data_IF_785496382338
#
_entry.id   IF_785496382338
#
_cell.length_a   1.000
_cell.length_b   1.000
_cell.length_c   1.000
_cell.angle_alpha   90.00
_cell.angle_beta   90.00
_cell.angle_gamma   90.00
#
_symmetry.space_group_name_H-M   'P 1'
#
loop_
_entity.id
_entity.type
_entity.pdbx_description
1 polymer ?
#
# COMPACT_ATOMS: atom_id res chain seq x y z
N UNK A 1 16.64 -0.09 -5.74
CA UNK A 1 17.26 -1.34 -5.26
C UNK A 1 18.25 -1.53 -4.20
N UNK A 2 17.72 -2.15 -3.22
CA UNK A 2 18.76 -2.02 -2.34
C UNK A 2 20.43 -2.69 -2.25
N UNK A 3 21.41 -1.61 -3.31
CA UNK A 3 22.72 -1.82 -3.53
C UNK A 3 23.57 -2.07 -2.31
N UNK A 4 24.01 -2.95 -1.81
CA UNK A 4 25.52 -2.84 -0.95
C UNK A 4 26.05 -2.20 -1.63
N UNK A 5 26.82 -0.29 -0.63
CA UNK A 5 28.27 0.05 -0.94
C UNK A 5 28.20 1.34 0.19
N UNK A 6 29.48 1.16 1.23
CA UNK A 6 30.49 2.25 0.72
C UNK A 6 29.55 3.00 2.24
N UNK A 7 30.06 2.33 3.76
CA UNK A 7 30.42 3.15 4.77
C UNK A 7 29.55 4.71 5.46
N UNK A 8 28.31 4.70 4.59
CA UNK A 8 27.51 5.42 5.26
C UNK A 8 26.78 4.35 5.92
N UNK A 9 26.04 4.22 7.70
CA UNK A 9 25.96 3.35 8.35
C UNK A 9 24.23 2.95 7.41
N UNK A 10 24.43 1.43 7.52
CA UNK A 10 23.30 0.74 6.55
C UNK A 10 22.01 0.74 7.83
N UNK A 11 20.74 0.80 7.46
CA UNK A 11 19.53 0.66 8.55
C UNK A 11 19.82 0.75 10.00
N UNK A 12 19.78 1.33 11.00
CA UNK A 12 20.31 0.43 12.86
C UNK A 12 20.08 -1.35 12.73
N UNK A 13 18.92 -1.50 12.09
CA UNK A 13 18.63 -2.83 12.03
C UNK A 13 18.06 -2.98 10.43
N UNK A 14 18.46 -4.38 9.78
CA UNK A 14 17.53 -4.95 8.72
C UNK A 14 17.00 -6.24 8.64
N UNK A 15 16.00 -6.63 8.82
CA UNK A 15 15.46 -7.93 8.67
C UNK A 15 14.67 -8.55 7.18
N UNK A 16 15.01 -9.17 6.97
CA UNK A 16 15.02 -9.55 5.43
C UNK A 16 13.55 -10.65 5.89
N UNK A 17 12.29 -10.28 4.33
CA UNK A 17 10.89 -11.11 4.82
C UNK A 17 11.10 -12.18 3.50
N UNK A 18 11.99 -12.07 2.95
CA UNK A 18 12.50 -13.10 1.41
C UNK A 18 11.08 -12.45 0.54
N UNK A 19 10.72 -13.46 -0.46
CA UNK A 19 10.43 -12.88 -1.40
C UNK A 19 8.71 -14.30 -1.56
N UNK A 20 7.36 -13.04 -1.90
CA UNK A 20 6.18 -14.18 -1.86
C UNK A 20 6.12 -13.57 -2.83
N UNK A 21 4.83 -14.41 -4.00
CA UNK A 21 4.09 -13.89 -4.49
C UNK A 21 2.65 -13.50 -4.54
N UNK A 22 2.04 -12.34 -4.53
CA UNK A 22 0.75 -12.61 -4.04
C UNK A 22 -0.10 -11.71 -5.67
N UNK A 23 -1.43 -12.12 -5.21
CA UNK A 23 -2.08 -12.38 -6.27
C UNK A 23 -3.07 -11.87 -5.97
N UNK A 24 -3.39 -10.49 -6.26
CA UNK A 24 -4.75 -9.45 -6.11
C UNK A 24 -5.52 -9.18 -7.25
N UNK A 25 -6.73 -9.37 -6.64
CA UNK A 25 -7.88 -9.13 -7.58
C UNK A 25 -8.60 -7.58 -7.16
N UNK A 26 -8.90 -6.97 -7.75
CA UNK A 26 -9.67 -5.43 -7.43
C UNK A 26 -10.87 -5.35 -8.38
N UNK A 27 -11.82 -5.02 -7.36
CA UNK A 27 -13.12 -4.82 -7.54
C UNK A 27 -13.51 -3.18 -8.11
N UNK A 28 -14.80 -2.85 -8.70
CA UNK A 28 -15.13 -1.73 -8.97
C UNK A 28 -16.24 -1.56 -9.27
N UNK A 29 -17.48 -0.59 -9.89
CA UNK A 29 -18.52 -0.44 -10.21
C UNK A 29 -18.55 0.52 -11.38
N UNK A 30 -18.04 0.86 -12.64
CA UNK A 30 -18.02 2.21 -13.61
C UNK A 30 -17.05 2.82 -12.62
N UNK A 31 -15.94 2.95 -12.20
CA UNK A 31 -15.40 3.67 -11.35
C UNK A 31 -15.34 4.15 -10.48
N UNK A 32 -16.58 4.33 -9.53
CA UNK A 32 -17.46 4.50 -8.36
C UNK A 32 -16.31 4.16 -7.05
N UNK A 33 -15.99 3.58 -6.67
CA UNK A 33 -14.85 3.17 -5.53
C UNK A 33 -13.50 4.00 -5.56
N UNK A 34 -13.01 3.46 -7.15
CA UNK A 34 -11.62 4.60 -7.30
C UNK A 34 -12.21 6.30 -7.25
N UNK A 35 -12.72 6.76 -8.08
CA UNK A 35 -13.26 7.82 -7.72
C UNK A 35 -12.94 8.11 -6.56
N UNK A 36 -13.85 7.47 -5.59
CA UNK A 36 -14.37 7.62 -3.98
C UNK A 36 -12.77 7.49 -3.23
N UNK A 37 -11.88 7.62 -3.93
CA UNK A 37 -10.42 7.13 -2.69
C UNK A 37 -10.61 6.13 -2.19
N UNK A 38 -11.57 5.09 -2.86
CA UNK A 38 -11.51 3.93 -1.71
C UNK A 38 -10.18 2.98 -1.87
N UNK A 39 -9.69 3.00 -2.92
CA UNK A 39 -8.63 1.92 -3.02
C UNK A 39 -7.51 2.34 -3.92
N UNK A 40 -7.94 4.12 -4.16
CA UNK A 40 -6.58 5.24 -4.99
C UNK A 40 -6.65 6.19 -4.01
N UNK A 41 -5.40 6.95 -4.05
CA UNK A 41 -4.59 7.82 -3.77
C UNK A 41 -3.52 8.52 -4.39
N UNK A 42 -3.37 9.64 -3.84
CA UNK A 42 -2.31 10.42 -4.92
C UNK A 42 -0.82 9.92 -4.46
N UNK A 43 -0.35 8.42 -3.94
CA UNK A 43 0.59 7.73 -3.67
C UNK A 43 1.94 8.34 -2.59
N UNK A 44 1.54 9.79 -2.33
CA UNK A 44 2.54 10.27 -1.60
C UNK A 44 2.03 10.94 -0.25
N UNK A 45 2.85 9.96 0.58
CA UNK A 45 2.20 10.29 2.11
C UNK A 45 0.67 10.23 2.08
N UNK A 46 0.68 8.79 1.50
CA UNK A 46 -1.16 8.01 1.54
C UNK A 46 -1.25 7.76 2.57
N UNK A 47 -2.32 7.63 3.50
CA UNK A 47 -2.85 7.18 4.60
C UNK A 47 -4.60 6.45 4.58
N UNK A 48 -4.56 5.16 4.88
CA UNK A 48 -5.52 4.42 4.50
C UNK A 48 -5.87 3.66 5.89
N UNK A 49 -7.27 3.35 6.12
CA UNK A 49 -7.89 2.34 6.89
C UNK A 49 -7.90 0.79 6.32
N UNK A 50 -6.98 0.10 6.70
CA UNK A 50 -7.67 -1.42 5.71
C UNK A 50 -8.54 -2.22 6.79
N UNK A 51 -9.43 -2.52 5.92
CA UNK A 51 -10.90 -3.37 6.10
C UNK A 51 -10.47 -4.50 5.75
N UNK A 52 -10.74 -5.49 6.65
CA UNK A 52 -10.16 -7.03 6.36
C UNK A 52 -11.84 -7.58 6.98
N UNK A 53 -12.81 -7.31 7.93
CA UNK A 53 -13.89 -7.47 7.95
C UNK A 53 -14.93 -7.27 6.90
N UNK A 54 -15.98 -8.51 7.07
CA UNK A 54 -16.72 -8.79 6.37
C UNK A 54 -18.05 -7.08 6.33
N UNK A 55 -18.17 -7.42 8.02
CA UNK A 55 -19.51 -6.46 8.01
C UNK A 55 -19.26 -4.96 7.94
N UNK A 56 -17.80 -4.55 8.02
CA UNK A 56 -16.87 -3.04 7.75
C UNK A 56 -16.93 -2.65 6.12
N UNK A 57 -16.29 -3.85 5.58
CA UNK A 57 -16.23 -3.74 4.00
C UNK A 57 -17.60 -3.52 3.56
N UNK A 58 -18.72 -4.51 3.69
CA UNK A 58 -20.00 -4.32 3.04
C UNK A 58 -20.50 -2.78 3.36
N UNK A 59 -20.57 -2.55 4.67
CA UNK A 59 -21.14 -0.97 5.34
C UNK A 59 -19.86 -0.02 4.26
N UNK A 60 -19.10 0.02 4.44
CA UNK A 60 -18.08 1.20 3.24
C UNK A 60 -18.46 1.03 1.93
N UNK A 61 -18.62 -0.54 1.03
CA UNK A 61 -19.13 -0.53 0.01
C UNK A 61 -20.89 0.49 -0.23
N UNK A 62 -21.62 0.24 0.23
CA UNK A 62 -23.05 0.35 1.08
C UNK A 62 -22.87 1.90 0.75
N UNK A 63 -21.99 2.70 1.42
CA UNK A 63 -21.62 3.91 1.89
C UNK A 63 -21.99 4.97 0.61
N UNK A 64 -20.82 3.88 -0.68
CA UNK A 64 -20.68 4.45 -1.88
C UNK A 64 -21.94 3.63 -3.19
N UNK A 65 -22.18 3.08 -2.54
CA UNK A 65 -22.77 2.21 -3.94
C UNK A 65 -24.19 2.40 -3.49
N UNK A 66 -25.04 2.70 -2.70
CA UNK A 66 -26.19 2.43 -2.07
C UNK A 66 -26.89 1.49 -2.49
N UNK A 67 -25.94 0.18 -2.80
CA UNK A 67 -26.68 -1.40 -3.07
C UNK A 67 -26.20 -2.40 -2.30
N UNK A 68 -27.33 -2.80 -1.17
CA UNK A 68 -27.07 -3.77 -0.93
C UNK A 68 -26.85 -4.81 -0.82
N UNK A 69 -25.39 -5.21 -1.26
CA UNK A 69 -25.40 -6.99 -1.65
C UNK A 69 -24.08 -7.34 -0.77
N UNK A 70 -24.22 -8.52 -0.90
CA UNK A 70 -23.68 -9.48 -0.10
C UNK A 70 -22.41 -10.19 -0.67
N UNK A 71 -21.24 -11.06 0.83
CA UNK A 71 -20.03 -10.98 -0.22
C UNK A 71 -19.94 -12.13 -1.53
N UNK A 72 -21.01 -13.37 -1.77
CA UNK A 72 -21.21 -14.11 -2.83
C UNK A 72 -21.55 -13.71 -3.88
N UNK A 73 -21.91 -12.19 -4.25
CA UNK A 73 -22.36 -11.41 -5.25
C UNK A 73 -21.22 -10.59 -5.45
N UNK A 74 -20.15 -10.40 -4.65
CA UNK A 74 -19.03 -9.60 -4.93
C UNK A 74 -19.37 -8.18 -4.54
N UNK A 75 -20.51 -8.24 -3.55
CA UNK A 75 -20.67 -6.42 -3.60
C UNK A 75 -21.69 -5.86 -3.91
N UNK A 76 -21.69 -6.64 -5.37
CA UNK A 76 -22.29 -6.35 -6.75
C UNK A 76 -21.44 -5.49 -7.43
N UNK A 77 -20.13 -5.69 -7.08
CA UNK A 77 -18.88 -5.04 -8.29
C UNK A 77 -18.67 -6.36 -9.27
N UNK A 78 -17.83 -5.66 -9.93
CA UNK A 78 -17.66 -6.02 -11.21
C UNK A 78 -15.83 -5.91 -10.61
N UNK A 79 -15.47 -7.74 -11.57
CA UNK A 79 -13.66 -7.58 -11.36
C UNK A 79 -13.01 -6.58 -12.26
N UNK A 80 -12.63 -5.76 -11.61
CA UNK A 80 -11.93 -4.91 -13.12
C UNK A 80 -10.26 -5.49 -13.50
N UNK A 81 -9.58 -6.24 -12.73
CA UNK A 81 -8.14 -6.63 -12.81
C UNK A 81 -7.85 -7.53 -12.07
N UNK A 82 -7.34 -8.34 -12.24
CA UNK A 82 -5.75 -9.36 -11.39
C UNK A 82 -4.32 -9.42 -11.97
N UNK A 83 -3.73 -8.99 -10.51
CA UNK A 83 -2.38 -8.31 -10.89
C UNK A 83 -1.80 -9.49 -10.12
N UNK A 84 -0.67 -10.41 -10.82
CA UNK A 84 0.16 -11.20 -10.03
C UNK A 84 1.27 -9.71 -9.45
N UNK A 85 1.91 -10.00 -8.35
CA UNK A 85 3.27 -8.84 -7.53
C UNK A 85 3.93 -10.06 -7.04
N UNK A 86 5.41 -10.17 -7.62
CA UNK A 86 6.54 -10.49 -6.53
C UNK A 86 6.37 -9.31 -5.50
N UNK A 87 6.34 -9.84 -4.14
CA UNK A 87 7.05 -8.76 -3.25
C UNK A 87 8.43 -9.01 -2.39
N UNK A 88 9.36 -8.62 -2.56
CA UNK A 88 10.19 -8.33 -1.57
C UNK A 88 10.16 -7.24 -0.43
N UNK A 89 10.29 -7.74 1.05
CA UNK A 89 10.02 -7.08 1.85
C UNK A 89 11.01 -7.48 3.10
N UNK A 90 11.58 -6.11 3.52
CA UNK A 90 12.28 -5.98 4.70
C UNK A 90 11.72 -5.05 6.11
N UNK A 91 12.16 -5.36 7.74
CA UNK A 91 11.56 -4.89 8.40
C UNK A 91 13.35 -4.15 8.49
N UNK A 92 12.87 -2.54 8.60
CA UNK A 92 14.03 -1.69 8.85
C UNK A 92 13.98 -1.04 10.37
N UNK A 93 15.08 -0.84 10.96
CA UNK A 93 14.77 -0.03 12.24
C UNK A 93 14.03 -0.62 13.09
N UNK A 94 13.27 -2.05 13.37
CA UNK A 94 11.93 -2.65 14.10
C UNK A 94 11.13 -2.25 13.93
N UNK A 95 10.86 -1.28 13.04
CA UNK A 95 9.98 -0.47 12.99
C UNK A 95 9.08 -0.41 11.82
N UNK A 96 9.94 0.39 10.29
CA UNK A 96 9.71 0.45 9.09
C UNK A 96 9.46 -0.29 7.91
N UNK A 97 8.75 -0.67 7.26
CA UNK A 97 8.40 -2.12 6.34
C UNK A 97 8.85 -1.65 5.13
N UNK A 98 9.80 -1.94 4.54
CA UNK A 98 10.03 -1.49 3.41
C UNK A 98 10.29 -2.46 2.22
N UNK A 99 9.00 -2.32 1.15
CA UNK A 99 8.55 -3.32 0.19
C UNK A 99 9.20 -3.21 -1.29
N UNK A 100 9.37 -4.21 -1.84
CA UNK A 100 9.58 -3.65 -3.28
C UNK A 100 9.11 -4.77 -4.25
N UNK A 101 8.01 -4.14 -4.90
CA UNK A 101 6.74 -5.07 -5.85
C UNK A 101 7.13 -4.89 -7.06
N UNK A 102 7.41 -6.12 -7.70
CA UNK A 102 7.45 -6.44 -8.60
C UNK A 102 5.85 -6.61 -9.60
N UNK A 103 5.07 -6.11 -10.64
CA UNK A 103 4.15 -6.65 -11.19
C UNK A 103 4.15 -7.62 -12.48
N UNK A 104 3.64 -8.43 -12.74
CA UNK A 104 3.92 -8.95 -13.39
C UNK A 104 3.59 -8.58 -15.05
N UNK A 105 3.14 -7.53 -15.14
CA UNK A 105 3.62 -6.14 -15.96
C UNK A 105 4.39 -5.94 -16.51
N UNK A 106 5.65 -5.74 -15.65
CA UNK A 106 7.31 -5.22 -15.71
C UNK A 106 7.05 -3.93 -14.51
N UNK A 107 6.02 -3.71 -14.35
CA UNK A 107 5.90 -2.65 -13.61
C UNK A 107 6.65 -2.75 -11.69
N UNK A 108 7.51 -1.76 -11.14
CA UNK A 108 8.27 -1.97 -10.06
C UNK A 108 7.61 -0.57 -9.33
N UNK A 109 7.71 -1.01 -7.57
CA UNK A 109 7.19 0.18 -7.00
C UNK A 109 8.12 -0.44 -5.58
N UNK A 110 8.67 0.67 -5.21
CA UNK A 110 8.79 0.59 -3.32
C UNK A 110 8.22 1.41 -2.62
N UNK A 111 7.75 1.21 -1.81
CA UNK A 111 7.34 1.59 -0.34
C UNK A 111 7.75 1.31 0.86
N UNK A 112 7.62 2.52 1.68
CA UNK A 112 7.70 2.33 2.97
C UNK A 112 6.89 2.58 3.96
N UNK A 113 6.54 1.66 4.91
CA UNK A 113 4.81 1.34 5.35
C UNK A 113 5.37 1.64 6.97
N UNK A 114 4.53 2.22 7.99
CA UNK A 114 4.60 2.09 9.39
C UNK A 114 2.77 1.87 9.97
N UNK A 115 2.61 0.64 10.04
CA UNK A 115 1.58 0.41 10.70
C UNK A 115 0.70 0.50 12.15
N UNK A 116 -0.16 0.93 12.71
CA UNK A 116 -0.14 1.01 14.03
C UNK A 116 -1.49 0.32 14.70
N UNK A 117 -1.89 -0.46 15.59
CA UNK A 117 -2.66 -1.35 15.68
C UNK A 117 -3.64 -0.78 16.98
N UNK A 118 -2.95 1.07 17.09
CA UNK A 118 -3.68 1.36 17.97
C UNK A 118 -5.12 2.47 17.53
N UNK A 119 -5.94 2.52 17.63
CA UNK A 119 -7.56 2.82 17.36
C UNK A 119 -8.06 4.18 17.85
N UNK A 120 -7.13 4.16 19.16
CA UNK A 120 -7.76 5.23 19.64
C UNK A 120 -7.42 6.91 19.45
N UNK A 121 -6.73 6.90 18.91
CA UNK A 121 -6.18 8.42 18.14
C UNK A 121 -6.27 8.44 16.58
N UNK A 122 -6.50 8.13 15.50
CA UNK A 122 -6.78 7.61 14.63
C UNK A 122 -5.86 8.87 13.60
N UNK A 123 -6.40 10.38 13.64
CA UNK A 123 -5.69 11.07 13.01
C UNK A 123 -4.38 11.57 13.60
N UNK A 124 -4.72 11.54 14.69
CA UNK A 124 -3.33 12.01 15.48
C UNK A 124 -1.85 11.57 15.04
N UNK A 125 -2.32 10.05 15.34
CA UNK A 125 -1.76 8.63 14.92
C UNK A 125 -1.18 8.83 13.69
N UNK A 126 -2.08 9.09 12.65
CA UNK A 126 -1.47 9.19 11.31
C UNK A 126 -0.65 10.74 10.54
N UNK A 127 -1.17 11.27 11.06
CA UNK A 127 0.10 12.59 11.32
C UNK A 127 0.98 12.16 11.46
N UNK A 128 1.42 11.89 12.70
CA UNK A 128 2.87 11.55 13.64
C UNK A 128 3.77 10.23 12.68
N UNK A 129 2.69 9.66 12.22
CA UNK A 129 2.82 8.04 11.19
C UNK A 129 4.01 9.10 9.98
N UNK A 130 3.19 9.70 9.20
CA UNK A 130 3.71 10.61 8.24
C UNK A 130 4.86 10.91 8.40
N UNK A 131 5.27 11.96 9.58
CA UNK A 131 6.14 12.72 9.87
C UNK A 131 7.18 11.80 9.88
N UNK A 132 6.98 10.64 10.88
CA UNK A 132 7.97 9.93 11.19
C UNK A 132 8.81 8.88 9.79
N UNK A 133 7.33 8.35 9.05
CA UNK A 133 8.12 7.91 7.34
C UNK A 133 8.94 9.25 6.81
N UNK A 134 8.28 10.38 6.67
CA UNK A 134 9.16 11.69 6.14
C UNK A 134 10.62 11.80 6.92
N UNK A 135 10.93 11.84 7.85
CA UNK A 135 12.19 11.63 8.77
C UNK A 135 12.87 10.49 8.19
N UNK A 136 12.44 9.11 8.38
CA UNK A 136 12.72 8.10 7.50
C UNK A 136 13.33 8.24 6.27
N UNK A 137 12.71 8.26 5.52
CA UNK A 137 12.80 8.95 3.87
C UNK A 137 14.16 9.52 3.67
N UNK A 138 14.09 10.71 4.97
CA UNK A 138 15.41 11.72 4.43
C UNK A 138 16.29 11.32 5.24
N UNK A 139 16.43 10.72 6.49
CA UNK A 139 17.61 9.98 7.09
C UNK A 139 18.57 8.75 6.00
N UNK A 140 17.53 8.32 5.18
CA UNK A 140 18.28 7.35 4.81
C UNK A 140 17.93 7.02 2.41
N UNK A 141 17.54 8.88 2.52
CA UNK A 141 17.26 9.43 0.90
C UNK A 141 18.82 8.77 0.13
N UNK A 142 19.68 7.94 0.15
CA UNK A 142 20.69 7.38 -0.39
C UNK A 142 20.51 5.95 -1.44
N UNK A 143 19.06 5.61 -0.39
CA UNK A 143 18.82 4.43 -0.43
C UNK A 143 17.43 3.94 -1.57
N UNK A 144 16.81 5.49 -1.57
CA UNK A 144 15.83 5.12 -2.14
C UNK A 144 15.82 6.41 -3.22
N UNK A 145 15.25 5.63 -4.50
CA UNK A 145 15.34 6.38 -5.71
C UNK A 145 14.43 7.20 -6.16
N UNK A 146 14.93 8.67 -6.58
CA UNK A 146 13.92 9.33 -6.38
C UNK A 146 12.82 9.35 -7.84
N UNK A 147 11.78 9.69 -7.79
CA UNK A 147 11.02 9.75 -8.81
C UNK A 147 9.21 9.94 -8.40
N UNK A 148 8.41 9.81 -9.11
CA UNK A 148 7.14 10.24 -9.22
C UNK A 148 6.42 8.85 -9.20
N UNK A 149 5.66 8.92 -8.09
CA UNK A 149 5.38 7.36 -7.65
C UNK A 149 4.30 7.11 -8.35
N UNK A 150 4.08 5.87 -8.53
CA UNK A 150 2.88 5.34 -9.69
C UNK A 150 2.75 4.12 -9.50
N UNK A 151 1.23 3.63 -8.48
CA UNK A 151 0.34 2.69 -7.81
C UNK A 151 0.47 1.89 -8.94
N UNK A 152 0.24 0.21 -8.58
CA UNK A 152 0.31 -0.60 -9.04
C UNK A 152 -1.09 -0.53 -10.45
N UNK A 153 -1.95 -0.41 -9.48
CA UNK A 153 -3.41 0.01 -10.49
C UNK A 153 -3.27 0.90 -11.77
N UNK A 154 -3.02 2.35 -10.89
CA UNK A 154 -2.94 3.47 -12.06
C UNK A 154 -1.84 3.14 -13.22
N UNK A 155 -0.77 2.32 -12.87
CA UNK A 155 -0.07 1.84 -13.86
C UNK A 155 -0.38 0.90 -14.84
N UNK A 156 -1.53 -0.14 -14.39
CA UNK A 156 -1.79 -0.84 -15.14
C UNK A 156 -2.91 -0.77 -16.21
N UNK A 157 -3.46 0.90 -16.17
CA UNK A 157 -4.87 1.35 -16.77
C UNK A 157 -3.85 2.56 -17.46
N UNK A 158 -2.48 2.72 -17.68
CA UNK A 158 -1.89 3.70 -18.04
C UNK A 158 -0.99 2.77 -19.80
#
# INVERSE_FOLDING_TARGET
MLTTNNGHSPFQTITSFGQRTINDVYYDQSSLLSSASIWGGNFINSSFEELSDFQNISRCIYEVTEVGSIEQDHFGLDRIVTLSTLRKAWLADGKFKIVLDTVDFGHTIGLVELDSSIEQQKQTTMSTMDERIGRFMERYSWDFCSGKPNGKLTAYFE
#
